data_IF_399331911333
#
_entry.id   IF_399331911333
#
_cell.length_a   1.000
_cell.length_b   1.000
_cell.length_c   1.000
_cell.angle_alpha   90.00
_cell.angle_beta   90.00
_cell.angle_gamma   90.00
#
_symmetry.space_group_name_H-M   'P 1'
#
loop_
_entity.id
_entity.type
_entity.pdbx_description
1 polymer ?
#
# COMPACT_ATOMS: atom_id res chain seq x y z
N UNK A 1 9.44 0.61 8.34
CA UNK A 1 8.61 0.07 6.59
C UNK A 1 8.22 1.48 6.14
N UNK A 2 8.17 1.03 5.09
CA UNK A 2 7.67 1.87 4.09
C UNK A 2 7.45 0.84 3.27
N UNK A 3 6.07 0.90 2.63
CA UNK A 3 5.05 0.57 1.43
C UNK A 3 5.49 -1.11 1.53
N UNK A 4 5.35 -1.66 2.22
CA UNK A 4 5.37 -2.76 2.70
C UNK A 4 4.03 -3.72 3.34
N UNK A 5 3.34 -3.18 4.44
CA UNK A 5 2.47 -3.70 5.27
C UNK A 5 0.89 -4.06 3.73
N UNK A 6 0.79 -3.21 3.18
CA UNK A 6 0.04 -3.19 2.08
C UNK A 6 -0.51 -4.50 1.44
N UNK A 7 1.05 -5.15 1.14
CA UNK A 7 1.40 -6.33 0.09
C UNK A 7 1.07 -7.90 1.29
N UNK A 8 0.94 -7.40 2.48
CA UNK A 8 -0.09 -8.66 3.37
C UNK A 8 -1.58 -8.56 3.94
N UNK A 9 -1.62 -9.94 3.61
CA UNK A 9 -3.59 -9.96 3.96
C UNK A 9 -3.96 -9.39 5.14
N UNK A 10 -4.87 -8.82 5.08
CA UNK A 10 -5.66 -8.43 6.49
C UNK A 10 -5.24 -9.24 7.81
N UNK A 11 -5.32 -11.02 7.79
CA UNK A 11 -5.41 -11.70 8.48
C UNK A 11 -3.86 -11.76 8.54
N UNK A 12 -2.64 -11.72 8.24
CA UNK A 12 -1.47 -11.76 8.30
C UNK A 12 -0.78 -10.24 8.89
N UNK A 13 -1.16 -9.34 8.92
CA UNK A 13 -0.84 -7.90 9.25
C UNK A 13 -0.78 -8.04 10.56
N UNK A 14 -1.29 -8.55 11.58
CA UNK A 14 -1.46 -8.34 13.29
C UNK A 14 -0.11 -9.41 13.23
N UNK A 15 0.13 -10.50 13.35
CA UNK A 15 1.28 -11.36 13.28
C UNK A 15 2.51 -10.49 12.60
N UNK A 16 2.79 -10.10 11.50
CA UNK A 16 3.83 -9.42 11.19
C UNK A 16 4.10 -8.24 12.04
N UNK A 17 2.96 -7.49 12.11
CA UNK A 17 3.18 -6.53 13.30
C UNK A 17 4.02 -7.05 14.62
N UNK A 18 3.22 -7.94 15.13
CA UNK A 18 3.65 -8.56 16.29
C UNK A 18 5.18 -8.90 16.39
N UNK A 19 5.34 -9.58 15.12
CA UNK A 19 7.34 -9.63 14.82
C UNK A 19 8.16 -8.72 14.84
N UNK A 20 7.51 -7.57 13.96
CA UNK A 20 8.26 -6.47 14.15
C UNK A 20 8.74 -5.88 15.63
N UNK A 21 7.39 -5.74 16.45
CA UNK A 21 7.37 -5.28 17.40
C UNK A 21 8.32 -5.94 18.47
N UNK A 22 8.09 -7.07 18.13
CA UNK A 22 9.40 -8.23 18.97
C UNK A 22 10.49 -8.08 19.26
N UNK A 23 11.36 -8.08 17.16
CA UNK A 23 12.60 -7.39 17.99
C UNK A 23 12.76 -6.20 17.72
N UNK A 24 12.41 -5.17 18.10
CA UNK A 24 12.32 -4.10 19.02
C UNK A 24 13.55 -3.59 20.04
N UNK A 25 13.84 -2.80 20.65
CA UNK A 25 14.25 -2.54 21.75
C UNK A 25 13.44 -2.12 22.42
N UNK A 26 13.39 -1.83 24.11
CA UNK A 26 12.59 -1.42 24.90
C UNK A 26 13.21 0.31 24.53
N UNK A 27 12.05 0.77 24.22
CA UNK A 27 11.66 2.43 23.67
C UNK A 27 12.31 2.14 22.11
N UNK A 28 12.04 0.99 21.85
CA UNK A 28 12.31 1.60 19.71
C UNK A 28 10.99 2.18 19.68
N UNK A 29 11.21 2.44 18.51
CA UNK A 29 10.02 3.00 17.55
C UNK A 29 9.88 2.09 15.91
N UNK A 30 8.14 1.73 16.32
CA UNK A 30 7.90 0.72 14.78
C UNK A 30 7.32 2.49 13.42
N UNK A 31 7.60 2.95 12.86
CA UNK A 31 6.69 3.90 11.89
C UNK A 31 6.57 2.97 10.65
N UNK A 32 5.41 2.96 10.00
CA UNK A 32 4.92 2.29 9.14
C UNK A 32 4.77 3.61 8.20
N UNK A 33 4.76 3.25 6.82
CA UNK A 33 4.23 4.26 6.06
C UNK A 33 3.55 3.72 4.82
N UNK A 34 2.44 3.23 4.29
CA UNK A 34 1.40 3.18 3.47
C UNK A 34 0.62 3.95 2.28
N UNK A 35 0.28 3.37 1.52
CA UNK A 35 -0.77 4.52 0.80
C UNK A 35 -1.81 4.67 1.24
N UNK A 36 -2.13 5.84 1.01
CA UNK A 36 -3.58 6.08 1.79
C UNK A 36 -4.92 5.88 0.97
N UNK A 37 -5.78 4.56 0.78
CA UNK A 37 -6.66 4.35 0.53
C UNK A 37 -7.63 5.48 -0.12
N UNK A 38 -8.27 6.17 1.65
CA UNK A 38 -9.07 6.74 1.61
C UNK A 38 -8.80 8.36 0.79
N UNK A 39 -7.64 8.89 0.65
CA UNK A 39 -6.98 9.84 -0.54
C UNK A 39 -6.72 9.54 -1.92
N UNK A 40 -6.47 7.88 -2.42
CA UNK A 40 -6.32 7.31 -3.56
C UNK A 40 -7.84 7.43 -3.97
N UNK A 41 -9.17 7.23 -3.18
CA UNK A 41 -10.49 7.14 -3.57
C UNK A 41 -11.23 8.36 -4.09
N UNK A 42 -10.44 9.43 -2.92
CA UNK A 42 -11.22 10.89 -3.29
C UNK A 42 -10.31 11.45 -4.44
N UNK A 43 -9.22 11.77 -4.82
CA UNK A 43 -8.31 11.86 -6.01
C UNK A 43 -9.31 10.81 -7.36
N UNK A 44 -9.37 9.78 -7.24
CA UNK A 44 -9.87 9.32 -8.43
C UNK A 44 -11.60 9.87 -9.01
N UNK A 45 -12.16 10.24 -7.60
CA UNK A 45 -13.57 10.85 -7.87
C UNK A 45 -13.75 12.02 -8.16
N UNK A 46 -12.39 12.88 -7.97
CA UNK A 46 -12.39 14.29 -8.18
C UNK A 46 -11.88 14.12 -9.92
N UNK A 47 -10.64 13.25 -10.04
CA UNK A 47 -10.39 13.88 -11.37
C UNK A 47 -10.41 11.90 -12.00
N UNK A 48 -11.87 11.26 -12.41
CA UNK A 48 -11.65 10.40 -13.02
C UNK A 48 -11.12 9.73 -13.98
N UNK A 49 -11.43 11.02 -15.04
CA UNK A 49 -10.79 10.44 -16.57
C UNK A 49 -9.21 10.97 -16.48
N UNK A 50 -8.39 11.61 -15.82
CA UNK A 50 -6.52 11.57 -15.15
C UNK A 50 -6.32 10.42 -14.70
N UNK A 51 -7.21 9.62 -13.67
CA UNK A 51 -6.58 8.97 -12.88
C UNK A 51 -7.39 7.01 -13.63
N UNK A 52 -8.36 7.30 -14.94
CA UNK A 52 -8.61 6.11 -15.15
C UNK A 52 -7.27 5.15 -15.90
N UNK A 53 -6.16 5.19 -15.61
CA UNK A 53 -4.87 4.09 -16.43
C UNK A 53 -4.90 4.91 -17.95
N UNK A 54 -5.32 6.34 -18.54
CA UNK A 54 -4.72 6.12 -19.81
C UNK A 54 -3.72 6.82 -19.83
N UNK A 55 -3.07 7.17 -18.98
CA UNK A 55 -1.36 7.49 -19.08
C UNK A 55 -0.49 7.04 -17.89
N UNK A 56 0.83 7.50 -17.37
CA UNK A 56 1.38 7.82 -16.71
C UNK A 56 0.99 8.04 -15.19
N UNK A 57 0.09 9.12 -15.42
CA UNK A 57 -0.66 9.57 -13.92
C UNK A 57 -1.85 9.01 -13.54
N UNK A 58 -2.32 8.51 -14.51
CA UNK A 58 -3.52 7.27 -14.05
C UNK A 58 -3.15 5.92 -13.85
N UNK A 59 -2.07 5.37 -14.05
CA UNK A 59 -1.22 4.26 -13.70
C UNK A 59 -0.83 4.62 -12.51
N UNK A 60 -0.19 5.61 -12.13
CA UNK A 60 0.17 5.78 -10.39
C UNK A 60 -0.81 5.64 -9.23
N UNK A 61 -2.41 6.20 -9.81
CA UNK A 61 -2.92 5.96 -9.13
C UNK A 61 -3.65 4.23 -8.68
N UNK A 62 -3.63 3.98 -10.38
CA UNK A 62 -3.64 2.23 -10.38
C UNK A 62 -3.11 2.10 -9.05
N UNK A 63 -1.75 1.91 -8.81
CA UNK A 63 -0.57 1.62 -7.69
C UNK A 63 -1.48 1.76 -6.54
N UNK A 64 -1.76 1.97 -6.12
CA UNK A 64 -2.47 2.28 -4.56
C UNK A 64 -3.44 1.44 -4.72
N UNK A 65 -4.37 0.82 -5.42
CA UNK A 65 -5.26 -0.03 -5.35
C UNK A 65 -4.65 -1.40 -5.43
N UNK A 66 -3.47 -1.53 -7.04
CA UNK A 66 -2.97 -2.66 -7.22
C UNK A 66 -2.17 -3.03 -6.78
N UNK A 67 -0.67 -1.95 -6.65
CA UNK A 67 0.37 -2.42 -6.69
C UNK A 67 0.84 -1.55 -8.28
N UNK A 68 2.28 -1.76 -8.41
CA UNK A 68 2.90 -1.47 -9.92
C UNK A 68 3.23 -2.50 -10.61
N UNK A 69 2.61 -2.43 -11.62
CA UNK A 69 2.53 -3.90 -12.58
C UNK A 69 4.15 -4.33 -13.02
N UNK A 70 4.60 -2.99 -13.41
CA UNK A 70 6.29 -3.24 -13.40
C UNK A 70 7.12 -3.98 -13.24
N UNK A 71 6.36 -4.29 -11.83
CA UNK A 71 7.48 -5.53 -10.92
C UNK A 71 7.28 -6.85 -11.36
N UNK A 72 6.04 -6.88 -11.94
CA UNK A 72 5.75 -8.64 -12.60
C UNK A 72 5.51 -9.64 -11.40
N UNK A 73 5.62 -9.00 -10.16
CA UNK A 73 5.99 -10.16 -8.98
C UNK A 73 4.37 -10.14 -8.81
N UNK A 74 3.69 -11.70 -8.00
CA UNK A 74 2.89 -11.93 -7.65
C UNK A 74 2.66 -11.50 -6.60
N UNK A 75 3.83 -10.92 -5.42
CA UNK A 75 3.91 -10.89 -4.44
C UNK A 75 3.78 -9.03 -4.36
N UNK A 76 4.22 -8.49 -5.22
CA UNK A 76 4.42 -6.77 -5.13
C UNK A 76 2.73 -6.37 -5.21
N UNK A 77 1.64 -7.22 -5.38
CA UNK A 77 0.28 -6.45 -5.36
C UNK A 77 0.04 -6.80 -3.69
N UNK A 78 -0.81 -5.16 -4.48
CA UNK A 78 -1.74 -5.22 -3.11
C UNK A 78 -2.85 -5.77 -2.35
N UNK A 79 -2.68 -5.98 -0.96
CA UNK A 79 -3.94 -7.22 -0.97
C UNK A 79 -4.90 -6.52 0.26
N UNK A 80 -4.59 -5.63 0.90
CA UNK A 80 -5.10 -4.49 1.44
C UNK A 80 -5.14 -3.22 1.68
N UNK A 81 -5.62 -2.36 1.42
CA UNK A 81 -6.08 -1.27 1.73
C UNK A 81 -6.10 -0.37 3.09
N UNK A 82 -5.45 0.57 3.13
CA UNK A 82 -5.49 1.25 4.07
C UNK A 82 -5.89 3.12 4.64
#
# INVERSE_FOLDING_TARGET
>A
SVHVIEHFWRWEAPDVLKEWIRVLRPGGRLILECPNLLSACEEFIRNPVLHSGAGKEGQRTMWVFYGDPAWKDPLMVHRWGY
#
